data_IF_272401436271
#
_entry.id   IF_272401436271
#
_cell.length_a   1.000
_cell.length_b   1.000
_cell.length_c   1.000
_cell.angle_alpha   90.00
_cell.angle_beta   90.00
_cell.angle_gamma   90.00
#
_symmetry.space_group_name_H-M   'P 1'
#
loop_
_entity.id
_entity.type
_entity.pdbx_description
1 polymer ?
#
# COMPACT_ATOMS: atom_id res chain seq x y z
N UNK A 1 15.60 4.23 23.40
CA UNK A 1 14.81 2.90 24.13
C UNK A 1 13.67 3.01 22.69
N UNK A 2 13.41 1.60 22.17
CA UNK A 2 12.70 1.63 21.10
C UNK A 2 11.79 1.20 21.02
N UNK A 3 10.09 1.39 20.99
CA UNK A 3 8.78 1.10 21.34
C UNK A 3 8.81 0.02 19.83
N UNK A 4 8.71 -1.29 20.12
CA UNK A 4 7.97 -2.05 18.98
C UNK A 4 6.60 -2.22 19.15
N UNK A 5 6.20 -2.60 18.11
CA UNK A 5 4.77 -2.28 17.57
C UNK A 5 4.34 -3.65 16.63
N UNK A 6 3.74 -4.72 16.99
CA UNK A 6 3.44 -5.81 16.29
C UNK A 6 2.73 -5.60 15.07
N UNK A 7 2.89 -5.67 14.25
CA UNK A 7 1.79 -5.51 12.58
C UNK A 7 0.27 -6.52 12.86
N UNK A 8 -0.38 -6.59 12.82
CA UNK A 8 -1.41 -7.52 13.15
C UNK A 8 -0.88 -8.82 11.33
N UNK A 9 -1.80 -9.97 12.11
CA UNK A 9 -1.18 -11.14 11.44
C UNK A 9 -1.84 -11.00 10.05
N UNK A 10 -2.71 -10.30 9.97
CA UNK A 10 -3.29 -10.02 8.63
C UNK A 10 -3.59 -8.40 8.66
N UNK A 11 -3.53 -7.92 7.24
CA UNK A 11 -3.71 -6.27 7.10
C UNK A 11 -4.23 -5.79 6.03
N UNK A 12 -5.81 -6.20 6.14
CA UNK A 12 -6.70 -5.81 5.63
C UNK A 12 -7.33 -4.06 6.51
N UNK A 13 -8.95 -3.49 5.93
CA UNK A 13 -8.86 -2.57 7.20
C UNK A 13 -9.24 -2.87 8.56
N UNK A 14 -9.72 -3.87 9.19
CA UNK A 14 -9.52 -4.02 10.42
C UNK A 14 -8.34 -4.20 11.25
N UNK A 15 -7.48 -5.26 10.42
CA UNK A 15 -5.66 -4.59 10.97
C UNK A 15 -5.49 -3.69 11.02
N UNK A 16 -5.78 -3.11 10.01
CA UNK A 16 -5.15 -1.36 10.04
C UNK A 16 -5.40 -0.54 10.73
N UNK A 17 -6.99 -0.84 11.34
CA UNK A 17 -7.60 0.05 12.56
C UNK A 17 -6.96 -0.29 14.03
N UNK A 18 -6.54 -1.66 13.86
CA UNK A 18 -6.22 -2.07 15.14
C UNK A 18 -4.44 -1.96 15.57
N UNK A 19 -3.93 -1.47 14.29
CA UNK A 19 -2.65 -0.91 14.43
C UNK A 19 -2.47 0.45 14.83
N UNK A 20 -3.42 1.15 14.10
CA UNK A 20 -3.51 2.58 15.02
C UNK A 20 -3.75 2.97 16.37
N UNK A 21 -4.87 1.95 16.78
CA UNK A 21 -5.17 1.90 17.81
C UNK A 21 -4.10 1.23 19.12
N UNK A 22 -3.50 0.56 18.60
CA UNK A 22 -2.28 0.57 18.87
C UNK A 22 -1.37 1.39 19.36
N UNK A 23 -0.82 2.03 18.28
CA UNK A 23 0.01 3.13 18.15
C UNK A 23 -0.46 4.29 18.62
N UNK A 24 -1.27 4.52 19.28
CA UNK A 24 -2.21 5.80 20.07
C UNK A 24 -1.84 5.32 21.27
N UNK A 25 -1.98 4.20 21.96
CA UNK A 25 -1.85 3.58 23.35
C UNK A 25 -0.20 4.28 23.62
N UNK A 26 0.62 4.59 23.44
CA UNK A 26 1.64 5.04 23.37
C UNK A 26 2.09 6.14 23.25
N UNK A 27 2.41 7.29 24.13
CA UNK A 27 2.35 8.97 24.25
C UNK A 27 3.76 9.54 24.58
N UNK A 28 4.61 7.97 24.12
CA UNK A 28 6.40 8.86 24.35
C UNK A 28 6.73 9.13 23.17
N UNK A 29 7.43 10.09 22.77
CA UNK A 29 8.64 10.85 21.48
C UNK A 29 9.46 9.43 21.22
N UNK A 30 9.54 8.00 21.74
CA UNK A 30 10.06 6.93 21.38
C UNK A 30 10.03 6.46 19.92
N UNK A 31 11.44 6.22 19.24
CA UNK A 31 11.47 5.58 17.88
C UNK A 31 10.33 4.40 18.11
N UNK A 32 10.02 4.34 16.65
CA UNK A 32 8.82 3.79 16.19
C UNK A 32 9.79 2.18 15.78
N UNK A 33 9.36 0.87 15.55
CA UNK A 33 9.53 -0.32 15.49
C UNK A 33 8.29 -0.79 14.82
N UNK A 34 7.77 -0.99 13.58
CA UNK A 34 6.48 -1.94 13.35
C UNK A 34 7.35 -3.48 12.56
N UNK A 35 6.52 -4.07 13.21
CA UNK A 35 6.97 -5.48 13.34
C UNK A 35 5.93 -6.20 12.33
N UNK A 36 6.79 -6.38 11.20
CA UNK A 36 5.86 -7.08 10.02
C UNK A 36 6.07 -8.63 9.87
N UNK A 37 7.64 -9.09 10.74
CA UNK A 37 7.44 -10.53 11.03
C UNK A 37 6.70 -11.46 11.04
N UNK A 38 5.32 -11.52 11.28
CA UNK A 38 4.10 -12.35 11.99
C UNK A 38 3.11 -12.17 10.91
N UNK A 39 3.06 -11.14 9.94
CA UNK A 39 2.41 -10.70 8.90
C UNK A 39 2.37 -12.09 8.06
N UNK A 40 1.16 -12.36 7.76
CA UNK A 40 0.47 -13.75 7.08
C UNK A 40 -0.44 -13.38 5.82
N UNK A 41 -0.98 -12.13 5.53
CA UNK A 41 -1.80 -11.58 4.52
C UNK A 41 -1.96 -10.35 4.76
N UNK A 42 -1.91 -9.65 3.85
CA UNK A 42 -2.08 -8.01 3.38
C UNK A 42 -2.56 -8.28 1.53
N UNK A 43 -3.68 -6.64 2.12
CA UNK A 43 -4.03 -6.13 0.66
C UNK A 43 -3.78 -4.83 0.85
N UNK A 44 -4.32 -4.26 -0.50
CA UNK A 44 -3.87 -2.73 -1.11
C UNK A 44 -4.18 -1.62 0.14
N UNK A 45 -5.73 -2.21 0.35
CA UNK A 45 -5.77 -1.15 1.35
C UNK A 45 -4.62 -1.06 3.13
N UNK A 46 -4.64 -2.53 3.65
CA UNK A 46 -3.71 -2.14 4.38
C UNK A 46 -2.26 -1.95 4.32
N UNK A 47 -1.68 -2.18 3.40
CA UNK A 47 -0.29 -1.76 2.47
C UNK A 47 -0.10 -0.26 2.81
N UNK A 48 -1.06 0.37 1.81
CA UNK A 48 -1.24 1.79 1.80
C UNK A 48 -1.55 2.41 2.90
N UNK A 49 -2.44 2.03 4.10
CA UNK A 49 -2.55 2.40 5.64
C UNK A 49 -1.09 2.01 5.96
N UNK A 50 -0.07 1.13 6.16
CA UNK A 50 1.30 1.76 6.52
C UNK A 50 2.43 2.21 5.72
N UNK A 51 1.96 2.67 4.54
CA UNK A 51 2.76 4.19 4.04
C UNK A 51 1.90 5.28 5.20
N UNK A 52 1.02 5.05 4.92
CA UNK A 52 -0.17 6.34 5.25
C UNK A 52 0.55 6.67 7.38
N UNK A 53 0.59 5.38 8.06
CA UNK A 53 1.62 5.27 9.37
C UNK A 53 2.90 6.09 9.18
N UNK A 54 3.92 4.99 8.19
CA UNK A 54 4.86 5.84 7.89
C UNK A 54 5.33 7.21 7.72
N UNK A 55 4.14 8.17 6.70
CA UNK A 55 4.14 9.33 6.42
C UNK A 55 3.55 9.86 7.84
N UNK A 56 3.23 9.63 8.28
CA UNK A 56 3.12 10.48 10.01
C UNK A 56 3.60 10.49 11.14
N UNK A 57 4.64 9.17 10.97
CA UNK A 57 5.73 9.37 12.17
C UNK A 57 7.01 9.74 11.25
N UNK A 58 7.14 10.37 10.03
CA UNK A 58 8.23 11.27 9.58
C UNK A 58 8.04 12.60 10.53
N UNK A 59 6.94 13.04 11.35
CA UNK A 59 7.43 13.93 12.40
C UNK A 59 8.46 14.07 13.35
N UNK A 60 8.62 13.02 13.28
CA UNK A 60 9.83 12.27 14.51
C UNK A 60 11.27 12.62 14.41
N UNK A 61 12.18 13.04 15.98
CA UNK A 61 13.32 13.01 15.19
C UNK A 61 14.30 12.09 14.74
N UNK A 62 13.62 10.78 14.75
CA UNK A 62 13.94 9.35 14.17
C UNK A 62 13.21 8.72 13.33
N UNK A 63 13.94 8.23 11.97
CA UNK A 63 13.27 7.29 11.43
C UNK A 63 12.43 6.55 11.48
N UNK A 64 11.29 6.26 11.57
CA UNK A 64 10.51 4.71 11.71
C UNK A 64 11.17 3.51 11.15
N UNK A 65 11.62 2.44 11.57
CA UNK A 65 11.92 1.26 11.62
C UNK A 65 10.69 0.40 11.36
N UNK A 66 10.27 -0.14 9.41
CA UNK A 66 10.00 -1.47 9.47
C UNK A 66 10.59 -2.64 9.07
N UNK A 67 10.01 -3.38 9.70
CA UNK A 67 10.66 -4.78 10.17
C UNK A 67 9.97 -6.10 9.05
N UNK A 68 10.44 -6.09 7.99
CA UNK A 68 9.91 -6.92 6.82
C UNK A 68 8.96 -8.28 7.38
N UNK A 69 8.16 -8.88 6.93
CA UNK A 69 7.18 -10.50 7.12
C UNK A 69 8.34 -10.72 6.67
N UNK A 70 8.80 -12.27 7.75
CA UNK A 70 9.43 -13.71 7.01
C UNK A 70 8.59 -14.45 6.08
N UNK A 71 7.42 -14.27 6.08
CA UNK A 71 6.67 -14.46 5.03
C UNK A 71 6.90 -14.72 3.44
N UNK A 72 7.29 -15.21 2.93
CA UNK A 72 8.38 -15.19 1.63
C UNK A 72 7.06 -14.87 0.34
N UNK A 73 6.23 -15.10 0.68
CA UNK A 73 4.61 -15.22 0.16
C UNK A 73 4.40 -14.09 0.00
N UNK A 74 3.74 -13.31 1.14
CA UNK A 74 3.35 -12.37 1.72
C UNK A 74 4.46 -10.91 1.33
N UNK A 75 6.02 -11.59 1.58
CA UNK A 75 6.79 -10.63 0.92
C UNK A 75 6.82 -10.29 -0.41
N UNK A 76 6.87 -11.16 -0.80
CA UNK A 76 6.85 -11.36 -2.68
C UNK A 76 5.25 -10.79 -3.39
N UNK A 77 4.50 -10.66 -2.44
CA UNK A 77 3.16 -10.19 -2.99
C UNK A 77 3.19 -8.78 -3.07
N UNK A 78 4.23 -8.57 -1.70
CA UNK A 78 4.19 -6.53 -1.09
C UNK A 78 5.32 -6.55 -2.30
N UNK A 79 6.03 -6.69 -2.90
CA UNK A 79 6.98 -6.16 -3.52
C UNK A 79 6.52 -6.15 -5.29
N UNK A 80 5.15 -7.31 -5.80
CA UNK A 80 5.04 -7.29 -6.74
C UNK A 80 3.38 -6.15 -6.86
N UNK A 81 3.39 -6.00 -5.52
CA UNK A 81 2.60 -4.43 -5.45
C UNK A 81 3.45 -3.21 -5.55
N UNK A 82 4.76 -3.28 -5.25
CA UNK A 82 5.37 -2.02 -5.62
C UNK A 82 5.56 -1.57 -4.29
N UNK A 83 5.40 -1.64 -3.10
CA UNK A 83 5.17 -1.69 -1.66
C UNK A 83 6.71 -1.06 -1.30
N UNK A 84 7.64 -1.91 -1.11
CA UNK A 84 8.79 -1.74 -0.68
C UNK A 84 9.40 -0.63 -1.73
N UNK A 85 9.40 -0.42 -3.10
CA UNK A 85 9.52 1.36 -3.77
C UNK A 85 9.13 2.75 -2.95
N UNK A 86 8.00 2.04 -2.20
CA UNK A 86 7.17 3.32 -1.40
C UNK A 86 8.00 3.78 -0.21
N UNK A 87 7.76 2.42 0.59
CA UNK A 87 8.43 2.44 1.57
C UNK A 87 9.59 2.61 2.33
N UNK A 88 10.14 2.24 1.37
CA UNK A 88 11.65 3.08 1.42
C UNK A 88 12.37 4.22 1.60
N UNK A 89 11.21 5.41 1.09
CA UNK A 89 10.89 6.60 1.35
C UNK A 89 10.57 7.16 3.07
N UNK A 90 10.19 6.02 3.47
CA UNK A 90 9.14 6.17 4.31
C UNK A 90 9.97 5.82 6.06
N UNK A 91 10.27 4.28 5.63
CA UNK A 91 11.14 3.77 6.91
C UNK A 91 12.31 3.27 6.48
N UNK A 92 13.24 3.41 7.77
CA UNK A 92 14.29 2.28 7.72
C UNK A 92 13.76 0.64 7.71
N UNK A 93 14.42 0.16 6.73
CA UNK A 93 13.40 -0.80 6.14
C UNK A 93 14.75 -2.24 6.63
N UNK A 94 13.77 -3.37 7.51
CA UNK A 94 15.24 -4.35 7.99
C UNK A 94 14.53 -5.75 8.08
N UNK A 95 15.47 -6.68 7.75
CA UNK A 95 14.99 -7.78 7.42
C UNK A 95 15.14 -8.55 5.49
N UNK A 96 15.58 -9.25 5.49
CA UNK A 96 15.20 -9.64 4.14
C UNK A 96 14.08 -10.28 3.39
N UNK A 97 13.41 -9.20 2.91
CA UNK A 97 12.03 -9.52 2.52
C UNK A 97 12.56 -10.75 0.99
N UNK A 98 12.46 -12.28 1.32
CA UNK A 98 13.21 -13.73 1.03
C UNK A 98 12.01 -13.27 -0.98
N UNK A 99 13.59 -12.48 -1.97
CA UNK A 99 13.25 -12.37 -3.22
C UNK A 99 12.77 -13.98 -3.82
N UNK A 100 11.73 -14.30 -3.54
CA UNK A 100 11.36 -15.36 -4.60
C UNK A 100 11.08 -15.08 -6.23
N UNK A 101 11.65 -15.36 -6.55
CA UNK A 101 11.49 -15.65 -8.64
C UNK A 101 10.28 -15.23 -8.97
N UNK A 102 10.10 -14.62 -9.88
CA UNK A 102 8.95 -14.41 -10.64
C UNK A 102 8.24 -15.37 -10.94
N UNK A 103 6.97 -15.68 -11.11
CA UNK A 103 6.06 -16.88 -11.71
C UNK A 103 4.53 -16.77 -11.48
N UNK A 104 4.31 -15.89 -10.66
CA UNK A 104 2.56 -15.89 -10.92
C UNK A 104 2.32 -15.00 -11.34
N UNK A 105 1.04 -15.19 -12.06
CA UNK A 105 0.17 -14.38 -12.78
C UNK A 105 -0.27 -13.30 -11.89
N UNK A 106 -0.35 -12.20 -12.16
CA UNK A 106 -0.25 -10.93 -11.10
C UNK A 106 -1.87 -10.58 -11.14
N UNK A 107 -2.40 -11.23 -9.98
CA UNK A 107 -3.64 -10.70 -9.82
C UNK A 107 -3.73 -9.06 -9.95
N UNK A 108 -2.54 -8.35 -9.69
CA UNK A 108 -2.42 -6.72 -9.33
C UNK A 108 -2.94 -6.12 -11.11
N UNK A 109 -4.07 -5.07 -10.58
CA UNK A 109 -4.73 -4.39 -11.36
C UNK A 109 -3.82 -3.13 -11.62
N UNK A 110 -3.31 -2.42 -10.17
CA UNK A 110 -2.52 -1.66 -10.40
C UNK A 110 -1.52 -1.66 -8.79
N UNK A 111 -0.01 -1.30 -9.39
CA UNK A 111 0.61 -1.43 -8.37
C UNK A 111 0.48 0.17 -7.31
N UNK A 112 0.89 -0.47 -5.90
CA UNK A 112 0.48 1.11 -5.03
C UNK A 112 1.46 1.86 -5.85
N UNK A 113 0.85 3.21 -6.19
CA UNK A 113 1.43 4.18 -6.74
C UNK A 113 1.00 5.38 -6.00
N UNK A 114 2.11 6.32 -6.56
CA UNK A 114 2.02 7.83 -5.21
C UNK A 114 1.37 9.01 -6.52
N UNK A 115 0.05 9.14 -5.85
CA UNK A 115 -0.77 10.83 -6.11
C UNK A 115 -0.41 11.86 -5.33
N UNK A 116 0.93 12.30 -6.22
CA UNK A 116 1.14 13.57 -5.68
C UNK A 116 0.71 14.53 -6.58
N UNK A 117 0.37 14.91 -7.81
CA UNK A 117 -0.08 15.84 -8.65
C UNK A 117 -1.39 15.35 -9.65
N UNK A 118 -2.28 15.88 -10.14
CA UNK A 118 -2.92 16.20 -11.17
C UNK A 118 -2.38 15.17 -12.57
N UNK A 119 -1.03 15.27 -12.58
CA UNK A 119 -0.56 14.33 -13.88
C UNK A 119 -0.57 13.39 -13.49
N UNK A 120 -0.03 12.82 -11.97
CA UNK A 120 -0.15 12.05 -11.42
C UNK A 120 -1.44 10.69 -11.25
N UNK A 121 -3.02 11.36 -11.81
CA UNK A 121 -4.26 11.50 -11.93
C UNK A 121 -4.15 10.36 -13.30
N UNK A 122 -3.81 11.62 -14.05
CA UNK A 122 -4.02 11.20 -15.70
C UNK A 122 -3.03 10.02 -15.96
N UNK A 123 -1.59 9.55 -15.21
CA UNK A 123 -0.91 8.86 -15.76
C UNK A 123 -1.85 6.97 -15.02
N UNK A 124 -2.34 7.54 -14.06
CA UNK A 124 -3.03 6.44 -13.53
C UNK A 124 -4.48 5.53 -14.01
N UNK A 125 -5.02 6.78 -14.86
CA UNK A 125 -6.24 6.26 -15.88
C UNK A 125 -5.75 5.98 -16.89
N UNK A 126 -4.07 6.58 -17.97
CA UNK A 126 -3.90 5.74 -18.72
C UNK A 126 -3.42 4.58 -18.28
N UNK A 127 -2.73 4.18 -17.42
CA UNK A 127 -2.22 2.76 -17.17
C UNK A 127 -3.89 1.66 -17.05
N UNK A 128 -5.12 2.17 -16.08
CA UNK A 128 -5.81 1.40 -15.90
C UNK A 128 -6.37 1.22 -17.45
N UNK A 129 -6.71 1.96 -17.86
CA UNK A 129 -7.37 2.16 -19.68
C UNK A 129 -6.55 1.10 -20.41
N UNK A 130 -5.14 1.27 -20.27
CA UNK A 130 -4.67 0.09 -20.77
C UNK A 130 -4.28 -1.23 -20.88
N UNK A 131 -3.98 -1.47 -19.32
CA UNK A 131 -3.71 -2.44 -18.90
C UNK A 131 -5.37 -3.50 -17.57
N UNK A 132 -5.83 -2.62 -16.96
CA UNK A 132 -6.52 -2.95 -16.58
C UNK A 132 -7.91 -3.07 -17.22
N UNK A 133 -8.46 -2.25 -18.53
CA UNK A 133 -9.34 -2.35 -19.18
C UNK A 133 -9.26 -3.93 -19.84
N UNK A 134 -7.93 -4.44 -20.15
CA UNK A 134 -7.89 -5.61 -20.56
C UNK A 134 -8.33 -6.80 -19.76
N UNK A 135 -7.97 -6.62 -18.68
CA UNK A 135 -7.85 -7.59 -17.52
C UNK A 135 -9.73 -7.51 -16.85
N UNK A 136 -10.58 -6.17 -16.85
CA UNK A 136 -11.60 -6.07 -16.63
C UNK A 136 -12.66 -7.09 -18.06
N UNK A 137 -12.07 -6.34 -19.13
CA UNK A 137 -13.45 -6.93 -20.35
C UNK A 137 -12.62 -8.45 -21.01
N UNK A 138 -11.62 -8.85 -20.63
CA UNK A 138 -11.14 -10.12 -21.33
C UNK A 138 -11.21 -10.97 -20.17
N UNK A 139 -11.01 -10.82 -18.92
CA UNK A 139 -10.51 -11.95 -17.51
C UNK A 139 -11.57 -11.97 -16.58
N UNK A 140 -12.63 -10.94 -16.76
CA UNK A 140 -13.38 -10.25 -15.48
C UNK A 140 -14.49 -10.30 -16.47
N UNK A 141 -14.73 -10.30 -17.70
CA UNK A 141 -15.76 -10.14 -18.38
C UNK A 141 -16.84 -8.67 -18.14
N UNK A 142 -16.77 -7.90 -17.56
CA UNK A 142 -17.03 -6.79 -17.59
C UNK A 142 -17.03 -6.37 -18.75
N UNK A 143 -18.22 -4.95 -19.05
CA UNK A 143 -18.57 -4.47 -20.11
C UNK A 143 -17.67 -3.00 -20.40
N UNK A 144 -17.43 -2.70 -21.66
CA UNK A 144 -16.50 -1.73 -22.09
C UNK A 144 -17.14 -0.27 -20.92
N UNK A 145 -18.56 0.03 -20.81
CA UNK A 145 -19.26 0.92 -19.90
C UNK A 145 -18.79 0.85 -18.28
N UNK A 146 -18.76 -0.57 -18.00
CA UNK A 146 -18.54 -0.98 -16.66
C UNK A 146 -17.12 -0.52 -16.83
N UNK A 147 -15.83 -0.97 -17.45
CA UNK A 147 -14.36 -0.17 -16.90
C UNK A 147 -14.51 1.05 -17.06
N UNK A 148 -15.32 2.07 -18.19
CA UNK A 148 -15.32 3.47 -18.24
C UNK A 148 -15.48 3.86 -16.91
N UNK A 149 -16.33 3.62 -16.42
CA UNK A 149 -17.17 3.98 -15.08
C UNK A 149 -16.09 3.50 -13.91
N UNK A 150 -15.46 2.52 -14.18
CA UNK A 150 -14.13 2.19 -12.95
C UNK A 150 -13.03 3.43 -13.09
N UNK A 151 -12.54 3.78 -14.33
CA UNK A 151 -11.68 4.52 -14.54
C UNK A 151 -12.41 5.94 -14.34
N UNK A 152 -13.37 6.19 -14.52
CA UNK A 152 -14.62 7.33 -13.73
C UNK A 152 -14.41 7.91 -11.88
N UNK A 153 -14.39 6.29 -11.41
CA UNK A 153 -14.57 6.80 -9.84
C UNK A 153 -13.30 6.39 -9.23
N UNK A 154 -11.99 6.06 -10.48
CA UNK A 154 -10.53 6.16 -9.63
C UNK A 154 -9.99 7.06 -10.02
N UNK A 155 -10.68 7.58 -11.02
CA UNK A 155 -9.95 9.26 -11.00
C UNK A 155 -10.93 10.56 -9.80
N UNK A 156 -11.88 10.31 -9.70
CA UNK A 156 -12.39 11.00 -8.13
C UNK A 156 -11.94 10.51 -7.02
N UNK A 157 -11.35 9.53 -6.94
CA UNK A 157 -10.82 8.97 -5.70
C UNK A 157 -9.54 9.43 -5.86
N UNK A 158 -9.08 9.84 -6.70
CA UNK A 158 -7.38 10.34 -7.05
C UNK A 158 -7.20 11.40 -6.62
N UNK A 159 -8.45 12.17 -7.29
CA UNK A 159 -8.45 13.67 -7.09
C UNK A 159 -8.78 13.94 -5.67
N UNK A 160 -9.16 13.34 -4.99
CA UNK A 160 -9.91 13.76 -3.81
C UNK A 160 -8.46 13.33 -2.74
N UNK A 161 -7.96 12.35 -3.21
CA UNK A 161 -5.96 13.03 -2.72
C UNK A 161 -5.70 14.31 -2.66
N UNK A 162 -5.26 14.76 -3.95
CA UNK A 162 -4.67 16.44 -4.26
C UNK A 162 -5.54 16.74 -3.42
N UNK A 163 -6.92 17.14 -3.66
CA UNK A 163 -8.00 18.17 -2.63
C UNK A 163 -7.90 18.31 -1.49
N UNK A 164 -7.59 17.29 -0.59
CA UNK A 164 -8.20 17.05 0.61
C UNK A 164 -7.41 16.33 1.31
N UNK A 165 -6.45 15.66 1.14
CA UNK A 165 -5.46 14.83 2.02
C UNK A 165 -4.28 16.05 2.99
N UNK A 166 -4.60 16.88 2.32
CA UNK A 166 -3.29 18.47 3.24
C UNK A 166 -1.60 17.39 2.49
N UNK A 167 -1.44 16.53 1.89
CA UNK A 167 -0.64 15.71 2.10
C UNK A 167 -0.79 15.21 0.23
N UNK A 168 0.19 14.58 -0.15
CA UNK A 168 0.31 13.41 -1.11
C UNK A 168 -0.02 12.13 -0.52
N UNK A 169 -0.90 10.86 -1.71
CA UNK A 169 -1.31 9.62 -1.11
C UNK A 169 -0.62 8.55 -1.97
N UNK A 170 -1.28 7.17 -2.03
CA UNK A 170 -1.15 6.35 -2.96
C UNK A 170 -2.38 6.00 -3.18
N UNK A 171 -2.86 5.05 -4.58
CA UNK A 171 -3.56 4.25 -4.70
C UNK A 171 -3.12 3.14 -4.91
N UNK A 172 -3.70 1.64 -5.08
CA UNK A 172 -3.67 -0.03 -5.29
C UNK A 172 -4.32 -0.38 -5.29
N UNK A 173 -5.05 -1.39 -6.65
CA UNK A 173 -5.72 -1.94 -7.14
C UNK A 173 -5.49 -3.30 -7.87
N UNK A 174 -5.88 -4.43 -6.80
CA UNK A 174 -6.14 -6.01 -6.87
C UNK A 174 -7.48 -6.74 -7.31
N UNK A 175 -7.43 -7.71 -8.32
CA UNK A 175 -8.24 -8.71 -8.02
C UNK A 175 -8.32 -10.17 -7.25
N UNK A 176 -9.05 -10.62 -6.56
CA UNK A 176 -9.11 -11.75 -5.70
C UNK A 176 -9.82 -12.91 -7.07
#
# INVERSE_FOLDING_TARGET
>A
MRRVIPVPPTLDDEGFDALVAELEQGSDDSPVLLDARHLRWADPYGMVGLLAIGQSLQGGETRPILQLPESGDVAGYMARMGFQKEAEALFEMHGTGQRRREGAASNVLLEITPIRSHEDVHSVIDHVQERAGVILTERLGYSRGDASMFSMILSEVCQNIIEHAEAGGWVGIQTY
#
